data_IF_988076252626
#
_entry.id   IF_988076252626
#
_cell.length_a   1.000
_cell.length_b   1.000
_cell.length_c   1.000
_cell.angle_alpha   90.00
_cell.angle_beta   90.00
_cell.angle_gamma   90.00
#
_symmetry.space_group_name_H-M   'P 1'
#
loop_
_entity.id
_entity.type
_entity.pdbx_description
1 polymer ?
#
# COMPACT_ATOMS: atom_id res chain seq x y z
N UNK A 1 42.06 16.35 33.41
CA UNK A 1 43.78 16.13 33.32
C UNK A 1 44.39 15.00 32.63
N UNK A 2 45.39 16.03 31.62
CA UNK A 2 46.13 15.03 30.86
C UNK A 2 47.24 14.17 31.96
N UNK A 3 47.59 13.01 31.38
CA UNK A 3 48.54 12.22 32.00
C UNK A 3 49.93 12.60 31.83
N UNK A 4 50.60 13.16 32.68
CA UNK A 4 51.85 13.36 32.45
C UNK A 4 52.94 12.11 32.47
N UNK A 5 53.82 12.09 31.86
CA UNK A 5 54.65 10.50 31.76
C UNK A 5 55.74 10.92 32.58
N UNK A 6 55.47 9.83 33.56
CA UNK A 6 57.26 9.58 34.22
C UNK A 6 58.60 9.21 33.22
N UNK A 7 59.51 10.36 33.83
CA UNK A 7 61.06 9.73 33.20
C UNK A 7 61.58 9.17 33.73
N UNK A 8 62.27 8.20 33.68
CA UNK A 8 62.72 6.89 33.89
C UNK A 8 64.16 6.85 33.89
N UNK A 9 64.54 7.00 35.17
CA UNK A 9 66.01 6.85 35.17
C UNK A 9 66.97 5.40 35.62
N UNK A 10 67.86 5.22 34.45
CA UNK A 10 68.83 3.59 34.83
C UNK A 10 69.07 3.82 36.47
N UNK A 11 68.46 2.43 37.46
CA UNK A 11 68.67 2.01 38.39
C UNK A 11 68.07 2.41 39.39
N UNK A 12 67.03 3.01 38.91
CA UNK A 12 66.15 3.80 40.07
C UNK A 12 64.93 3.02 40.62
N UNK A 13 64.98 3.09 41.58
CA UNK A 13 63.68 1.85 42.27
C UNK A 13 62.05 2.33 41.96
N UNK A 14 61.53 1.69 41.35
CA UNK A 14 59.91 1.85 41.03
C UNK A 14 58.87 1.77 42.69
N UNK A 15 58.30 2.93 42.69
CA UNK A 15 58.07 3.33 43.96
C UNK A 15 56.43 2.93 43.89
N UNK A 16 55.43 2.63 44.70
CA UNK A 16 54.19 2.59 44.46
C UNK A 16 53.56 3.87 44.08
N UNK A 17 54.08 4.99 44.46
CA UNK A 17 53.62 6.08 44.09
C UNK A 17 53.45 6.10 42.41
N UNK A 18 54.94 5.57 41.76
CA UNK A 18 54.93 6.09 40.53
C UNK A 18 54.30 4.85 39.28
N UNK A 19 54.21 3.29 40.48
CA UNK A 19 53.51 2.48 39.89
C UNK A 19 51.52 2.93 39.34
N UNK A 20 51.45 3.29 40.59
CA UNK A 20 49.47 4.05 40.91
C UNK A 20 50.00 4.93 39.85
N UNK A 21 50.76 6.47 39.40
CA UNK A 21 50.50 7.27 38.32
C UNK A 21 50.33 6.18 37.30
N UNK A 22 51.35 5.36 36.91
CA UNK A 22 51.25 4.53 35.40
C UNK A 22 49.94 4.39 35.03
N UNK A 23 49.73 3.23 36.03
CA UNK A 23 47.87 2.53 36.30
C UNK A 23 46.74 3.73 36.08
N UNK A 24 46.98 4.94 36.41
CA UNK A 24 46.00 5.48 36.38
C UNK A 24 46.17 6.59 34.83
N UNK A 25 47.07 6.48 34.12
CA UNK A 25 47.49 6.98 33.18
C UNK A 25 47.15 6.12 31.46
N UNK A 26 47.30 4.91 32.36
CA UNK A 26 46.97 3.81 31.33
C UNK A 26 45.49 3.80 31.43
N UNK A 27 44.80 3.67 32.70
CA UNK A 27 43.15 3.43 32.85
C UNK A 27 42.53 5.01 32.29
N UNK A 28 43.11 5.63 32.65
CA UNK A 28 42.28 6.93 31.52
C UNK A 28 42.20 7.15 30.28
N UNK A 29 43.66 6.54 29.48
CA UNK A 29 43.75 6.49 28.25
C UNK A 29 42.88 5.38 27.19
N UNK A 30 42.71 4.18 28.52
CA UNK A 30 42.01 2.65 27.93
C UNK A 30 40.07 2.57 28.16
N UNK A 31 39.81 3.68 28.48
CA UNK A 31 38.05 4.38 28.71
C UNK A 31 38.09 5.54 27.90
N UNK A 32 37.74 5.59 26.63
CA UNK A 32 37.45 6.38 25.96
C UNK A 32 36.32 6.81 26.31
N UNK A 33 35.52 7.67 25.54
CA UNK A 33 34.36 8.07 25.54
C UNK A 33 33.48 7.02 24.65
N UNK A 34 32.51 5.90 25.37
CA UNK A 34 31.46 5.57 24.32
C UNK A 34 31.18 6.24 23.04
N UNK A 35 31.79 6.06 21.94
CA UNK A 35 30.73 6.60 20.72
C UNK A 35 29.42 6.73 20.77
N UNK A 36 29.23 7.72 20.01
CA UNK A 36 27.58 8.09 19.84
C UNK A 36 26.74 7.11 18.88
N UNK A 37 25.54 6.83 19.49
CA UNK A 37 24.89 5.95 18.99
C UNK A 37 24.65 5.96 17.33
N UNK A 38 24.52 5.00 16.75
CA UNK A 38 24.50 5.39 15.08
C UNK A 38 22.87 6.14 14.87
N UNK A 39 23.07 6.41 13.85
CA UNK A 39 21.91 6.69 13.07
C UNK A 39 20.46 5.73 12.80
N UNK A 40 19.20 6.02 12.91
CA UNK A 40 18.23 5.07 12.66
C UNK A 40 18.73 4.82 11.07
N UNK A 41 18.33 3.88 10.88
CA UNK A 41 17.96 3.21 9.67
C UNK A 41 17.21 3.63 9.08
N UNK A 42 16.98 3.79 7.38
CA UNK A 42 16.10 4.48 6.71
C UNK A 42 14.81 3.52 6.96
N UNK A 43 14.01 4.58 6.52
CA UNK A 43 12.20 3.87 6.81
C UNK A 43 12.56 2.52 5.03
N UNK A 44 11.79 1.63 5.93
CA UNK A 44 11.90 0.05 4.94
C UNK A 44 11.23 0.77 3.27
N UNK A 45 10.90 0.21 2.33
CA UNK A 45 9.80 0.23 1.24
C UNK A 45 9.09 0.25 1.37
N UNK A 46 8.23 0.91 0.47
CA UNK A 46 6.73 0.56 0.37
C UNK A 46 6.20 -0.84 0.12
N UNK A 47 5.43 -1.40 0.27
CA UNK A 47 4.92 -2.82 -0.37
C UNK A 47 5.06 -3.03 -1.51
N UNK A 48 4.65 -3.88 -2.34
CA UNK A 48 3.99 -4.22 -3.92
C UNK A 48 2.75 -4.20 -3.55
N UNK A 49 1.93 -3.17 -5.01
CA UNK A 49 1.02 -3.58 -5.68
C UNK A 49 -0.07 -4.75 -5.08
N UNK A 50 -1.06 -4.31 -4.40
CA UNK A 50 -1.95 -5.42 -4.71
C UNK A 50 -2.49 -6.36 -5.83
N UNK A 51 -2.85 -7.50 -5.92
CA UNK A 51 -3.59 -7.86 -7.13
C UNK A 51 -4.89 -7.24 -7.89
N UNK A 52 -4.98 -7.21 -9.03
CA UNK A 52 -6.09 -6.72 -9.64
C UNK A 52 -7.39 -7.75 -9.24
N UNK A 53 -8.28 -6.89 -9.19
CA UNK A 53 -9.92 -7.11 -8.64
C UNK A 53 -10.10 -8.39 -9.86
N UNK A 54 -11.25 -9.09 -9.42
CA UNK A 54 -11.99 -10.12 -10.39
C UNK A 54 -12.90 -9.30 -11.69
N UNK A 55 -12.60 -10.15 -12.59
CA UNK A 55 -12.96 -9.55 -14.19
C UNK A 55 -14.66 -9.24 -13.58
N UNK A 56 -15.67 -8.80 -14.08
CA UNK A 56 -17.42 -8.85 -14.44
C UNK A 56 -17.90 -8.91 -15.52
N UNK A 57 -18.68 -9.62 -15.91
CA UNK A 57 -19.29 -9.98 -17.13
C UNK A 57 -20.77 -9.62 -16.84
N UNK A 58 -21.57 -8.97 -17.51
CA UNK A 58 -23.09 -8.66 -17.11
C UNK A 58 -23.83 -9.73 -17.74
N UNK A 59 -24.47 -10.20 -17.39
CA UNK A 59 -25.54 -11.58 -17.67
C UNK A 59 -26.59 -10.69 -17.95
N UNK A 60 -27.37 -11.13 -18.93
CA UNK A 60 -28.52 -10.78 -19.82
C UNK A 60 -29.63 -10.47 -18.65
N UNK A 61 -30.57 -9.81 -18.49
CA UNK A 61 -32.11 -10.15 -17.65
C UNK A 61 -32.96 -11.53 -17.53
N UNK A 62 -33.33 -11.73 -16.39
CA UNK A 62 -34.35 -12.72 -16.68
C UNK A 62 -35.51 -12.59 -15.70
N UNK A 63 -36.01 -13.13 -15.81
CA UNK A 63 -37.35 -13.09 -14.85
C UNK A 63 -37.17 -13.48 -12.89
N UNK A 64 -36.37 -14.09 -12.82
CA UNK A 64 -36.03 -14.28 -11.19
C UNK A 64 -34.31 -13.28 -11.21
N UNK A 65 -34.21 -13.14 -12.12
CA UNK A 65 -32.09 -12.16 -11.75
C UNK A 65 -31.86 -11.21 -12.61
N UNK A 66 -31.51 -10.02 -11.55
CA UNK A 66 -30.94 -8.99 -12.44
C UNK A 66 -30.40 -9.06 -13.28
N UNK A 67 -29.69 -8.18 -14.20
CA UNK A 67 -29.08 -8.21 -15.84
C UNK A 67 -29.28 -7.02 -16.63
N UNK A 68 -28.44 -7.01 -17.71
CA UNK A 68 -28.45 -5.96 -18.60
C UNK A 68 -29.48 -6.49 -20.01
N UNK A 69 -30.56 -5.26 -20.21
CA UNK A 69 -31.30 -4.96 -21.55
C UNK A 69 -30.37 -4.18 -22.70
N UNK A 70 -30.75 -4.81 -23.47
CA UNK A 70 -30.64 -3.30 -24.40
C UNK A 70 -31.53 -2.47 -24.75
N UNK A 71 -31.09 -0.89 -25.42
CA UNK A 71 -31.81 -0.15 -25.98
C UNK A 71 -32.58 -0.60 -26.91
N UNK A 72 -34.46 -0.35 -26.28
CA UNK A 72 -35.31 -0.40 -27.31
C UNK A 72 -35.04 0.07 -29.08
N UNK A 73 -35.66 -0.44 -29.95
CA UNK A 73 -35.69 -0.11 -31.13
C UNK A 73 -36.96 1.23 -30.83
N UNK A 74 -36.38 2.55 -31.64
CA UNK A 74 -38.25 3.60 -31.31
C UNK A 74 -39.04 3.29 -32.47
N UNK A 75 -40.34 2.98 -31.83
CA UNK A 75 -41.77 2.72 -32.45
C UNK A 75 -42.21 4.26 -32.35
N UNK A 76 -42.59 4.85 -33.44
CA UNK A 76 -43.21 5.70 -33.55
C UNK A 76 -44.17 5.88 -33.03
N UNK A 77 -44.52 7.47 -32.17
CA UNK A 77 -46.04 7.73 -31.77
C UNK A 77 -47.29 7.58 -32.54
N UNK A 78 -48.28 7.25 -31.67
CA UNK A 78 -49.57 6.98 -32.30
C UNK A 78 -50.43 7.72 -32.85
N UNK A 79 -50.65 8.02 -34.47
CA UNK A 79 -51.07 9.58 -34.68
C UNK A 79 -52.47 9.64 -34.78
N UNK A 80 -53.12 8.38 -34.34
CA UNK A 80 -54.62 8.47 -34.44
C UNK A 80 -55.16 8.48 -32.92
N UNK A 81 -56.16 9.26 -32.72
CA UNK A 81 -56.76 9.25 -31.28
C UNK A 81 -56.98 7.97 -30.27
N UNK A 82 -57.30 7.09 -31.55
CA UNK A 82 -56.70 5.92 -30.47
C UNK A 82 -55.58 4.45 -31.06
N UNK A 83 -55.00 4.19 -30.32
CA UNK A 83 -53.45 3.38 -30.59
C UNK A 83 -54.03 1.79 -30.81
N UNK A 84 -53.75 1.21 -32.16
CA UNK A 84 -54.04 0.08 -32.98
C UNK A 84 -53.29 -0.95 -32.47
N UNK A 85 -54.06 -2.38 -32.76
CA UNK A 85 -53.40 -3.27 -32.62
C UNK A 85 -52.11 -3.66 -33.23
N UNK A 86 -52.01 -2.90 -33.88
CA UNK A 86 -50.56 -3.57 -34.91
C UNK A 86 -49.72 -2.14 -34.19
N UNK A 87 -49.69 -1.08 -34.06
CA UNK A 87 -49.23 0.07 -32.96
C UNK A 87 -48.70 -0.41 -31.65
N UNK A 88 -49.63 -1.27 -30.80
CA UNK A 88 -49.17 -1.81 -30.06
C UNK A 88 -48.51 -3.27 -30.00
N UNK A 89 -48.66 -3.99 -30.73
CA UNK A 89 -47.58 -5.23 -31.48
C UNK A 89 -46.35 -4.50 -31.90
N UNK A 90 -46.16 -3.88 -32.41
CA UNK A 90 -44.91 -2.97 -32.44
C UNK A 90 -44.09 -2.99 -31.28
N UNK A 91 -44.62 -2.10 -30.38
CA UNK A 91 -43.97 -1.61 -29.25
C UNK A 91 -43.64 -2.94 -28.28
N UNK A 92 -44.39 -4.23 -28.30
CA UNK A 92 -44.46 -5.25 -27.55
C UNK A 92 -42.97 -5.74 -28.23
N UNK A 93 -43.36 -5.97 -29.48
CA UNK A 93 -42.09 -6.69 -30.21
C UNK A 93 -40.67 -5.60 -30.05
N UNK A 94 -40.76 -4.77 -29.90
CA UNK A 94 -39.29 -3.60 -29.85
C UNK A 94 -38.92 -4.26 -28.41
N UNK A 95 -39.50 -4.44 -27.88
CA UNK A 95 -39.26 -4.65 -25.93
C UNK A 95 -38.61 -5.76 -25.68
N UNK A 96 -39.56 -6.52 -26.70
CA UNK A 96 -38.82 -8.29 -26.55
C UNK A 96 -37.44 -8.47 -27.51
N UNK A 97 -37.64 -7.38 -28.52
CA UNK A 97 -36.06 -7.76 -28.93
C UNK A 97 -35.03 -6.94 -28.06
N UNK A 98 -35.43 -6.05 -27.36
CA UNK A 98 -34.92 -5.32 -26.41
C UNK A 98 -34.35 -6.07 -24.98
N UNK A 99 -34.97 -7.17 -25.33
CA UNK A 99 -34.60 -7.69 -23.49
C UNK A 99 -35.42 -7.83 -22.63
N UNK A 100 -36.21 -6.39 -22.88
CA UNK A 100 -36.72 -5.58 -22.06
C UNK A 100 -38.29 -7.01 -21.14
N UNK A 101 -38.59 -7.51 -22.15
CA UNK A 101 -39.67 -8.50 -21.64
C UNK A 101 -39.53 -9.93 -22.06
N UNK A 102 -39.77 -11.08 -21.26
CA UNK A 102 -39.76 -11.90 -21.84
C UNK A 102 -40.27 -12.11 -22.89
N UNK A 103 -39.73 -13.17 -23.73
CA UNK A 103 -40.31 -13.97 -25.88
C UNK A 103 -41.42 -15.00 -25.52
N UNK A 104 -41.23 -15.53 -24.05
CA UNK A 104 -42.21 -16.56 -23.95
C UNK A 104 -42.85 -16.50 -22.88
#
# INVERSE_FOLDING_TARGET
MAYEPTVWKDGEVITAARMNKLEQGVKNEQVGPQGPAGAKGPAGERGPQGPAGPSYTLPAANKTTLGGVKQAALVAEATGESVTKAEFKALLDALKAAGIMASI
#
